data_IF_477547271210
#
_entry.id   IF_477547271210
#
_cell.length_a   1.000
_cell.length_b   1.000
_cell.length_c   1.000
_cell.angle_alpha   90.00
_cell.angle_beta   90.00
_cell.angle_gamma   90.00
#
_symmetry.space_group_name_H-M   'P 1'
#
loop_
_entity.id
_entity.type
_entity.pdbx_description
1 polymer ?
#
# COMPACT_ATOMS: atom_id res chain seq x y z
N UNK A 1 5.17 -1.73 7.16
CA UNK A 1 5.24 -1.48 5.68
C UNK A 1 3.77 -2.12 5.87
N UNK A 2 2.66 -0.86 5.14
CA UNK A 2 1.37 -1.32 4.68
C UNK A 2 1.04 -1.05 3.18
N UNK A 3 0.48 -1.93 2.63
CA UNK A 3 -0.03 -1.44 1.35
C UNK A 3 -1.58 -1.30 1.21
N UNK A 4 -1.65 0.01 0.55
CA UNK A 4 -3.28 0.15 0.56
C UNK A 4 -3.66 1.25 -0.48
N UNK A 5 -4.94 1.03 -1.22
CA UNK A 5 -5.44 1.37 -1.77
C UNK A 5 -7.17 1.94 -1.55
N UNK A 6 -6.83 3.69 -1.76
CA UNK A 6 -7.61 4.19 -1.87
C UNK A 6 -8.84 3.89 -2.66
N UNK A 7 -10.47 3.72 -2.64
CA UNK A 7 -11.47 3.18 -3.11
C UNK A 7 -13.10 3.71 -3.02
N UNK A 8 -13.32 4.54 -3.67
CA UNK A 8 -14.53 5.64 -3.74
C UNK A 8 -14.51 6.12 -2.07
N UNK A 9 -15.13 5.57 -1.01
CA UNK A 9 -14.93 6.33 0.42
C UNK A 9 -14.53 5.26 1.32
N UNK A 10 -13.23 4.35 1.01
CA UNK A 10 -12.70 3.34 1.94
C UNK A 10 -11.52 3.25 1.34
N UNK A 11 -10.67 2.26 2.08
CA UNK A 11 -9.17 2.39 2.25
C UNK A 11 -9.03 0.78 1.85
N UNK A 12 -8.97 -0.05 0.85
CA UNK A 12 -8.64 -1.54 0.93
C UNK A 12 -6.88 -1.51 1.59
N UNK A 13 -6.75 -2.03 2.60
CA UNK A 13 -5.36 -2.71 3.26
C UNK A 13 -5.26 -4.49 2.87
N UNK A 14 -3.97 -4.30 2.07
CA UNK A 14 -3.93 -5.63 1.58
C UNK A 14 -3.12 -6.61 2.65
N UNK A 15 -3.37 -7.62 2.43
CA UNK A 15 -2.44 -8.61 3.74
C UNK A 15 -1.64 -9.08 2.86
N UNK A 16 -0.82 -9.93 3.79
CA UNK A 16 0.11 -11.16 3.42
C UNK A 16 -0.18 -11.93 3.06
N UNK A 17 -1.20 -12.36 2.35
CA UNK A 17 -1.92 -13.25 2.13
C UNK A 17 -2.42 -12.88 0.13
N UNK A 18 -2.39 -11.57 -0.06
CA UNK A 18 -1.85 -10.77 -1.32
C UNK A 18 -0.73 -11.15 -1.70
N UNK A 19 -0.53 -11.08 -3.53
CA UNK A 19 0.27 -11.83 -3.74
C UNK A 19 1.12 -10.49 -4.03
N UNK A 20 1.31 -9.06 -4.05
CA UNK A 20 2.20 -8.18 -3.26
C UNK A 20 2.07 -7.68 -2.17
N UNK A 21 1.50 -8.26 -1.35
CA UNK A 21 1.66 -8.25 0.46
C UNK A 21 3.07 -9.33 0.56
N UNK A 22 2.54 -11.02 -0.19
CA UNK A 22 3.76 -11.85 0.14
C UNK A 22 4.95 -10.75 -0.30
N UNK A 23 5.44 -10.62 -1.55
CA UNK A 23 6.51 -9.93 -1.93
C UNK A 23 6.94 -9.10 -0.44
N UNK A 24 6.40 -8.42 0.16
CA UNK A 24 6.78 -7.51 1.03
C UNK A 24 7.45 -8.05 2.33
N UNK A 25 6.17 -9.42 2.62
CA UNK A 25 6.25 -10.02 4.35
C UNK A 25 6.59 -10.86 4.31
N UNK A 26 6.79 -11.65 2.63
CA UNK A 26 7.35 -13.27 2.41
C UNK A 26 8.96 -13.37 2.35
N UNK A 27 8.79 -12.82 0.73
CA UNK A 27 9.63 -12.66 -0.07
C UNK A 27 10.92 -11.50 0.42
N UNK A 28 10.68 -10.71 1.01
CA UNK A 28 11.83 -9.61 1.44
C UNK A 28 11.54 -9.58 3.14
N UNK A 29 10.96 -10.27 3.64
CA UNK A 29 11.02 -10.16 4.98
C UNK A 29 10.91 -9.29 6.06
N UNK A 30 9.87 -8.21 5.40
CA UNK A 30 9.35 -7.15 6.33
C UNK A 30 8.94 -7.22 7.29
N UNK A 31 8.98 -6.36 8.24
CA UNK A 31 7.89 -6.47 9.22
C UNK A 31 6.52 -6.08 8.58
N UNK A 32 5.15 -7.14 9.42
CA UNK A 32 4.39 -7.34 9.12
C UNK A 32 3.69 -6.24 10.19
N UNK A 33 2.61 -5.25 10.07
CA UNK A 33 1.85 -4.72 11.08
C UNK A 33 0.76 -5.59 11.77
N UNK A 34 0.85 -5.69 12.79
CA UNK A 34 -0.48 -6.45 13.25
C UNK A 34 -2.12 -6.32 12.71
N UNK A 35 -2.36 -5.37 12.33
CA UNK A 35 -3.34 -4.83 11.78
C UNK A 35 -3.63 -5.95 10.54
N UNK A 36 -2.39 -6.20 9.46
CA UNK A 36 -2.65 -7.00 8.66
C UNK A 36 -2.19 -8.64 8.93
N UNK A 37 -2.06 -9.10 9.86
CA UNK A 37 -1.06 -10.52 10.23
C UNK A 37 -1.98 -11.41 10.57
N UNK A 38 -3.50 -11.11 10.80
CA UNK A 38 -4.51 -11.87 11.14
C UNK A 38 -5.74 -12.29 10.25
N UNK A 39 -5.60 -11.48 8.85
CA UNK A 39 -6.44 -11.95 8.30
C UNK A 39 -6.11 -13.47 7.09
N UNK A 40 -6.93 -13.80 6.91
CA UNK A 40 -7.37 -15.07 5.97
C UNK A 40 -7.30 -14.51 4.80
N UNK A 41 -7.93 -13.38 4.18
CA UNK A 41 -8.45 -12.92 3.16
C UNK A 41 -7.30 -11.86 2.25
N UNK A 42 -7.13 -11.91 1.60
CA UNK A 42 -5.92 -11.54 1.20
C UNK A 42 -5.79 -9.68 1.03
N UNK A 43 -7.29 -9.03 1.43
CA UNK A 43 -7.47 -7.58 1.85
C UNK A 43 -8.65 -7.50 2.43
N UNK A 44 -8.80 -6.51 3.31
CA UNK A 44 -10.17 -5.81 3.63
C UNK A 44 -10.36 -4.56 3.19
N UNK A 45 -11.51 -3.57 3.94
CA UNK A 45 -11.68 -2.31 3.52
C UNK A 45 -11.76 -1.74 5.02
N UNK A 46 -11.09 -0.78 4.99
CA UNK A 46 -11.39 -0.03 6.72
C UNK A 46 -11.75 1.65 5.83
N UNK A 47 -12.49 2.67 6.68
CA UNK A 47 -12.86 3.81 6.70
C UNK A 47 -11.51 4.59 6.72
N UNK A 48 -11.46 5.54 5.94
CA UNK A 48 -10.10 6.61 5.64
C UNK A 48 -10.03 7.00 7.48
N UNK A 49 -10.88 7.16 8.47
CA UNK A 49 -10.72 7.33 9.42
C UNK A 49 -9.82 6.57 10.39
N UNK A 50 -9.80 5.13 9.86
CA UNK A 50 -9.60 4.51 10.87
C UNK A 50 -8.03 3.99 10.34
N UNK A 51 -7.53 4.64 8.94
CA UNK A 51 -6.16 4.37 8.89
C UNK A 51 -4.98 4.63 9.82
N UNK A 52 -5.08 5.41 10.46
CA UNK A 52 -3.77 5.83 11.65
C UNK A 52 -3.74 4.62 12.54
N UNK A 53 -5.08 3.70 12.77
CA UNK A 53 -4.76 2.53 13.17
C UNK A 53 -4.22 0.95 12.55
N UNK A 54 -3.64 1.79 11.74
CA UNK A 54 -2.57 0.67 10.71
C UNK A 54 -1.15 0.76 11.39
N UNK A 55 -0.33 2.10 12.09
CA UNK A 55 0.31 2.18 12.12
C UNK A 55 1.60 1.51 12.19
N UNK A 56 1.90 1.80 10.21
CA UNK A 56 2.97 1.50 9.74
C UNK A 56 4.10 2.71 9.73
N UNK A 57 5.12 2.08 9.53
CA UNK A 57 6.49 3.59 9.37
C UNK A 57 6.59 3.80 7.74
N UNK A 58 6.27 3.14 6.70
CA UNK A 58 6.25 2.84 5.41
C UNK A 58 4.95 2.44 4.51
N UNK A 59 3.80 3.17 3.98
CA UNK A 59 2.94 3.19 3.20
C UNK A 59 2.76 3.83 1.76
N UNK A 60 2.74 1.87 1.07
CA UNK A 60 2.80 2.03 -0.40
C UNK A 60 1.24 2.58 -0.86
N UNK A 61 1.52 3.42 -1.50
CA UNK A 61 -0.68 3.60 -2.07
C UNK A 61 -0.25 3.43 -2.88
N UNK A 62 -1.06 2.36 -3.42
CA UNK A 62 -1.49 2.32 -5.02
C UNK A 62 -2.72 3.27 -5.04
N UNK A 63 -2.18 4.10 -6.34
CA UNK A 63 -2.54 4.95 -6.91
C UNK A 63 -2.92 4.73 -8.58
N UNK A 64 -3.90 5.63 -9.13
CA UNK A 64 -4.07 5.19 -10.57
C UNK A 64 -3.57 6.94 -11.01
N UNK A 65 -2.59 7.07 -11.18
CA UNK A 65 -1.95 8.72 -10.83
C UNK A 65 -1.91 8.56 -12.97
N UNK A 66 -1.54 7.67 -13.37
CA UNK A 66 -2.14 7.31 -15.04
C UNK A 66 -3.25 7.61 -15.60
N UNK A 67 -4.56 8.09 -14.68
CA UNK A 67 -5.90 8.09 -15.18
C UNK A 67 -5.83 10.01 -15.00
N UNK A 68 -5.60 10.70 -16.28
CA UNK A 68 -6.10 12.00 -16.44
C UNK A 68 -7.50 12.76 -15.92
N UNK A 69 -7.34 12.48 -14.94
CA UNK A 69 -8.65 13.23 -14.09
C UNK A 69 -8.18 13.41 -12.67
N UNK A 70 -7.01 12.81 -12.47
CA UNK A 70 -6.16 13.48 -11.23
C UNK A 70 -6.54 12.97 -9.97
N UNK A 71 -5.83 13.18 -8.35
CA UNK A 71 -5.90 12.31 -7.69
C UNK A 71 -7.63 11.91 -7.24
N UNK A 72 -8.26 11.11 -6.78
CA UNK A 72 -9.47 10.84 -6.20
C UNK A 72 -9.41 11.79 -4.88
N UNK A 73 -10.94 11.89 -4.85
CA UNK A 73 -11.12 12.97 -3.64
C UNK A 73 -10.99 11.50 -2.18
N UNK A 74 -11.22 10.47 -2.31
CA UNK A 74 -10.55 9.76 -0.95
C UNK A 74 -9.53 9.67 -1.19
N UNK A 75 -8.36 9.41 -2.11
CA UNK A 75 -6.90 9.78 -2.06
C UNK A 75 -6.41 10.87 -1.49
N UNK A 76 -7.11 11.74 -1.88
CA UNK A 76 -6.94 13.28 -0.63
C UNK A 76 -6.80 13.15 0.75
N UNK A 77 -8.04 12.61 0.99
CA UNK A 77 -8.53 12.48 2.46
C UNK A 77 -7.42 11.24 3.20
N UNK A 78 -6.75 10.10 2.11
CA UNK A 78 -5.82 9.06 2.79
C UNK A 78 -4.38 9.98 3.06
N UNK A 79 -4.11 10.87 1.82
CA UNK A 79 -3.03 11.86 2.16
C UNK A 79 -3.30 13.15 3.10
N UNK A 80 -4.43 13.72 3.68
CA UNK A 80 -4.38 14.31 4.69
C UNK A 80 -4.43 13.72 5.61
N UNK A 81 -4.66 12.63 5.79
CA UNK A 81 -4.98 11.69 7.20
C UNK A 81 -3.63 11.05 7.67
N UNK A 82 -2.76 10.73 6.34
CA UNK A 82 -1.53 10.09 6.99
C UNK A 82 -0.38 11.17 7.30
N UNK A 83 -0.35 12.31 6.33
CA UNK A 83 0.24 13.66 6.54
C UNK A 83 0.11 13.91 8.89
N UNK A 84 -0.95 13.97 8.81
CA UNK A 84 -1.17 14.30 10.47
C UNK A 84 -0.25 13.25 11.51
N UNK A 85 0.22 11.73 10.97
CA UNK A 85 0.77 11.11 11.52
C UNK A 85 2.62 11.27 11.35
N UNK A 86 2.94 11.96 12.55
CA UNK A 86 4.97 12.04 12.65
C UNK A 86 5.47 10.85 12.38
N UNK A 87 6.52 10.82 11.37
CA UNK A 87 7.42 9.45 10.93
C UNK A 87 6.78 8.67 9.98
N UNK A 88 5.76 8.97 9.28
CA UNK A 88 5.51 8.04 7.87
C UNK A 88 6.20 8.46 6.85
N UNK A 89 6.33 7.42 5.91
CA UNK A 89 6.72 7.78 4.58
C UNK A 89 5.81 7.47 3.52
N UNK A 90 5.33 8.15 2.69
CA UNK A 90 4.21 7.43 1.98
C UNK A 90 4.82 7.79 0.24
N UNK A 91 4.38 6.39 -0.14
CA UNK A 91 4.55 6.04 -1.26
C UNK A 91 4.23 5.68 -2.74
N UNK A 92 3.54 7.00 -3.38
CA UNK A 92 2.58 6.70 -4.48
C UNK A 92 3.33 5.33 -5.59
N UNK A 93 2.35 4.62 -5.66
CA UNK A 93 2.97 3.38 -6.78
C UNK A 93 1.52 3.06 -7.02
N UNK A 94 1.99 2.93 -8.55
CA UNK A 94 1.34 2.67 -9.77
C UNK A 94 0.07 1.37 -9.70
N UNK A 95 -1.12 1.61 -9.39
CA UNK A 95 -1.64 0.43 -9.06
C UNK A 95 -1.60 -0.94 -10.27
N UNK A 96 -1.66 -0.59 -11.37
CA UNK A 96 -1.67 -1.52 -12.27
C UNK A 96 -0.42 -2.08 -12.54
N UNK A 97 0.48 -2.10 -12.56
CA UNK A 97 1.86 -2.37 -12.04
C UNK A 97 1.96 -3.19 -11.18
N UNK A 98 1.51 -2.48 -9.75
CA UNK A 98 1.73 -3.40 -8.61
C UNK A 98 0.78 -4.77 -8.23
N UNK A 99 -0.78 -4.56 -9.14
CA UNK A 99 -1.53 -5.48 -8.60
C UNK A 99 -2.14 -6.33 -10.02
N UNK A 100 -1.00 -5.88 -11.38
CA UNK A 100 -1.55 -6.92 -12.20
C UNK A 100 0.02 -7.42 -13.24
N UNK A 101 0.99 -6.99 -13.15
CA UNK A 101 2.31 -7.38 -13.15
C UNK A 101 3.13 -8.50 -12.41
N UNK A 102 2.44 -9.87 -12.15
CA UNK A 102 3.62 -10.74 -11.62
C UNK A 102 4.26 -11.79 -12.64
N UNK A 103 4.38 -11.36 -13.33
CA UNK A 103 5.49 -11.84 -14.06
C UNK A 103 6.80 -11.91 -13.72
N UNK A 104 7.81 -12.52 -13.43
CA UNK A 104 9.03 -12.26 -13.12
C UNK A 104 9.83 -11.20 -13.26
N UNK A 105 9.52 -10.19 -14.25
CA UNK A 105 10.34 -8.73 -15.09
C UNK A 105 8.77 -8.10 -13.90
N UNK A 106 7.58 -8.05 -14.01
CA UNK A 106 6.84 -7.32 -12.92
C UNK A 106 7.38 -7.51 -11.64
N UNK A 107 7.81 -8.53 -11.21
CA UNK A 107 7.99 -8.73 -9.38
C UNK A 107 9.24 -8.56 -9.38
N UNK A 108 10.09 -8.54 -10.46
CA UNK A 108 11.86 -7.43 -9.96
C UNK A 108 11.47 -6.51 -9.99
N UNK A 109 10.46 -5.31 -10.92
CA UNK A 109 10.26 -4.11 -10.96
C UNK A 109 9.64 -3.65 -9.54
N UNK A 110 8.68 -4.56 -8.78
CA UNK A 110 8.12 -3.98 -7.83
C UNK A 110 8.89 -4.28 -6.42
N UNK A 111 9.77 -5.27 -6.32
CA UNK A 111 11.30 -5.22 -5.35
C UNK A 111 12.29 -4.01 -5.70
N UNK A 112 12.32 -3.50 -7.00
CA UNK A 112 13.12 -2.71 -7.39
C UNK A 112 12.55 -1.18 -6.44
N UNK A 113 11.49 -0.98 -6.34
CA UNK A 113 10.46 0.16 -6.36
C UNK A 113 10.52 0.17 -4.73
N UNK A 114 10.56 -1.34 -4.10
CA UNK A 114 10.68 -1.55 -2.44
C UNK A 114 11.70 -0.76 -2.68
N UNK A 115 12.84 -1.39 -2.74
CA UNK A 115 14.28 -1.25 -2.20
C UNK A 115 14.49 -0.14 -2.26
N UNK A 116 14.21 0.78 -3.59
CA UNK A 116 14.53 2.74 -3.75
C UNK A 116 13.60 3.21 -2.63
N UNK A 117 12.52 3.01 -2.05
CA UNK A 117 11.81 3.64 -1.25
C UNK A 117 11.89 3.42 0.22
N UNK A 118 12.93 2.23 0.45
CA UNK A 118 13.61 2.08 1.81
C UNK A 118 14.86 2.55 2.09
N UNK A 119 15.41 2.87 0.49
CA UNK A 119 17.29 3.33 1.02
C UNK A 119 17.52 4.17 0.40
N UNK A 120 16.34 5.87 0.23
CA UNK A 120 15.92 6.96 -0.06
C UNK A 120 16.12 8.00 1.22
#
# INVERSE_FOLDING_TARGET
MALIRPLDSLVRVHSASHRTGAVLYHDLGLPVPLFVADTSDTAYHISVDRLPAVHASHYFLLSHELMQEGISATEQRVWGMLDTVERQHIHSVDAATWIGCYGPTGINGIVDQIAQALLA
#
